data_IF_803605297276
#
_entry.id   IF_803605297276
#
_cell.length_a   1.000
_cell.length_b   1.000
_cell.length_c   1.000
_cell.angle_alpha   90.00
_cell.angle_beta   90.00
_cell.angle_gamma   90.00
#
_symmetry.space_group_name_H-M   'P 1'
#
loop_
_entity.id
_entity.type
_entity.pdbx_description
1 polymer ?
#
# COMPACT_ATOMS: atom_id res chain seq x y z
N UNK A 1 7.49 -11.79 -22.40
CA UNK A 1 7.09 -9.99 -21.31
C UNK A 1 6.46 -10.75 -20.35
N UNK A 2 7.66 -10.36 -19.50
CA UNK A 2 8.08 -10.71 -18.01
C UNK A 2 6.88 -10.38 -17.04
N UNK A 3 5.81 -11.07 -16.42
CA UNK A 3 4.78 -10.09 -15.37
C UNK A 3 5.30 -9.74 -14.52
N UNK A 4 4.80 -8.36 -13.49
CA UNK A 4 4.80 -7.57 -12.57
C UNK A 4 5.38 -8.55 -11.29
N UNK A 5 4.66 -9.53 -11.48
CA UNK A 5 5.31 -10.79 -10.11
C UNK A 5 7.05 -10.76 -9.94
N UNK A 6 7.29 -11.26 -11.56
CA UNK A 6 8.58 -11.70 -11.60
C UNK A 6 9.67 -10.57 -11.93
N UNK A 7 8.88 -9.74 -11.94
CA UNK A 7 10.04 -8.32 -11.85
C UNK A 7 9.98 -8.20 -10.70
N UNK A 8 9.52 -8.27 -9.70
CA UNK A 8 9.19 -7.86 -8.35
C UNK A 8 10.03 -8.39 -7.89
N UNK A 9 9.68 -9.91 -8.07
CA UNK A 9 10.43 -10.74 -7.15
C UNK A 9 12.11 -10.91 -8.03
N UNK A 10 12.60 -10.70 -8.54
CA UNK A 10 14.23 -10.41 -9.26
C UNK A 10 14.50 -9.34 -8.23
N UNK A 11 13.62 -8.11 -7.53
CA UNK A 11 14.33 -6.84 -6.81
C UNK A 11 15.17 -6.71 -5.77
N UNK A 12 16.31 -6.50 -5.62
CA UNK A 12 17.43 -6.60 -4.53
C UNK A 12 16.82 -6.30 -3.56
N UNK A 13 17.36 -6.92 -2.48
CA UNK A 13 16.73 -6.78 -0.98
C UNK A 13 17.12 -4.45 -0.87
N UNK A 14 18.05 -3.79 -1.34
CA UNK A 14 18.37 -2.48 -0.96
C UNK A 14 17.46 -1.76 -2.54
N UNK A 15 17.26 -2.42 -3.47
CA UNK A 15 15.96 -1.47 -3.92
C UNK A 15 14.80 -1.78 -3.52
N UNK A 16 14.55 -2.79 -2.90
CA UNK A 16 12.97 -2.80 -2.46
C UNK A 16 13.19 -1.91 -0.96
N UNK A 17 14.16 -1.84 -0.29
CA UNK A 17 14.12 -1.31 0.88
C UNK A 17 13.99 0.49 0.48
N UNK A 18 14.73 0.71 -0.65
CA UNK A 18 14.79 2.28 -0.92
C UNK A 18 13.64 2.72 -1.80
N UNK A 19 12.89 1.67 -2.41
CA UNK A 19 11.46 1.80 -2.69
C UNK A 19 10.29 2.18 -1.57
N UNK A 20 10.49 1.15 -0.64
CA UNK A 20 9.70 1.32 -0.34
C UNK A 20 9.61 2.74 0.88
N UNK A 21 11.01 3.32 1.54
CA UNK A 21 11.65 4.39 1.83
C UNK A 21 10.71 5.71 1.00
N UNK A 22 10.30 5.73 -0.18
CA UNK A 22 10.51 6.74 -1.37
C UNK A 22 8.98 6.98 -0.85
N UNK A 23 8.80 5.59 -1.40
CA UNK A 23 7.03 5.81 -2.00
C UNK A 23 6.24 6.01 -0.46
N UNK A 24 6.61 5.17 0.54
CA UNK A 24 6.08 5.35 1.80
C UNK A 24 5.97 6.51 2.25
N UNK A 25 7.06 7.44 2.13
CA UNK A 25 7.29 9.30 2.53
C UNK A 25 6.25 9.30 1.64
N UNK A 26 6.07 9.62 0.57
CA UNK A 26 5.29 10.30 -0.78
C UNK A 26 3.74 9.80 -0.05
N UNK A 27 3.44 8.65 -0.06
CA UNK A 27 2.46 8.33 0.41
C UNK A 27 1.67 8.66 1.90
N UNK A 28 2.83 8.87 2.73
CA UNK A 28 2.21 9.55 4.30
C UNK A 28 2.33 10.84 3.99
N UNK A 29 2.75 11.63 2.59
CA UNK A 29 2.60 13.33 3.09
C UNK A 29 1.25 13.29 2.23
N UNK A 30 1.20 12.73 1.34
CA UNK A 30 -0.56 13.22 0.44
C UNK A 30 -1.54 12.28 1.35
N UNK A 31 -1.42 11.39 2.30
CA UNK A 31 -2.57 10.99 3.59
C UNK A 31 -2.68 11.91 4.39
N UNK A 32 -1.88 12.87 5.13
CA UNK A 32 -1.56 13.80 5.56
C UNK A 32 -2.16 15.09 4.96
N UNK A 33 -2.01 15.07 3.51
CA UNK A 33 -2.93 16.56 3.39
C UNK A 33 -4.28 16.49 2.61
N UNK A 34 -5.19 15.11 2.93
CA UNK A 34 -6.46 15.18 3.14
C UNK A 34 -7.11 15.65 3.99
N UNK A 35 -8.38 16.71 3.43
CA UNK A 35 -9.49 16.83 4.37
C UNK A 35 -10.50 15.45 4.84
N UNK A 36 -11.19 16.10 5.97
CA UNK A 36 -11.85 15.12 6.22
C UNK A 36 -12.93 15.21 5.06
N UNK A 37 -13.66 16.00 4.26
CA UNK A 37 -14.32 15.65 3.33
C UNK A 37 -14.01 14.79 2.15
N UNK A 38 -12.42 15.37 1.92
CA UNK A 38 -12.07 14.59 0.86
C UNK A 38 -11.81 12.63 1.57
N UNK A 39 -11.01 12.44 3.25
CA UNK A 39 -11.71 10.94 3.16
C UNK A 39 -12.95 10.46 3.25
N UNK A 40 -14.37 11.45 3.21
CA UNK A 40 -15.30 10.64 3.45
C UNK A 40 -15.98 10.42 1.61
N UNK A 41 -15.57 11.04 1.51
CA UNK A 41 -15.41 10.99 -0.36
C UNK A 41 -15.59 9.15 -0.77
N UNK A 42 -16.60 8.50 -1.23
CA UNK A 42 -16.88 7.38 -1.58
C UNK A 42 -16.86 7.05 -3.17
N UNK A 43 -16.29 5.78 -3.40
CA UNK A 43 -16.29 5.85 -5.03
C UNK A 43 -16.17 4.03 -5.29
N UNK A 44 -16.96 3.47 -6.19
CA UNK A 44 -16.84 1.86 -6.51
C UNK A 44 -15.27 1.69 -6.86
N UNK A 45 -15.26 0.66 -5.67
CA UNK A 45 -13.66 -0.10 -5.36
C UNK A 45 -14.13 -1.57 -6.34
N UNK A 46 -14.04 -1.61 -7.48
CA UNK A 46 -13.72 -2.95 -7.98
C UNK A 46 -13.02 -4.38 -7.66
N UNK A 47 -11.94 -3.91 -6.97
CA UNK A 47 -11.13 -4.95 -6.05
C UNK A 47 -12.08 -5.44 -4.67
N UNK A 48 -13.20 -4.93 -4.23
CA UNK A 48 -13.79 -5.48 -2.82
C UNK A 48 -15.11 -5.77 -3.85
N UNK A 49 -15.33 -5.25 -5.01
CA UNK A 49 -16.91 -5.15 -5.26
C UNK A 49 -17.61 -4.28 -4.38
N UNK A 50 -17.38 -3.23 -3.71
CA UNK A 50 -17.87 -2.43 -3.05
C UNK A 50 -17.81 -0.67 -3.18
N UNK A 51 -18.87 0.29 -3.05
CA UNK A 51 -18.26 1.25 -2.76
C UNK A 51 -17.01 1.33 -1.43
N UNK A 52 -15.89 2.49 -1.18
CA UNK A 52 -15.48 2.63 -0.33
C UNK A 52 -15.17 3.99 -0.41
N UNK A 53 -15.07 4.64 0.97
CA UNK A 53 -14.57 5.89 1.59
C UNK A 53 -13.09 5.95 1.15
N UNK A 54 -12.54 7.37 0.85
CA UNK A 54 -11.13 7.33 0.47
C UNK A 54 -10.51 6.78 2.09
N UNK A 55 -10.71 7.24 2.64
CA UNK A 55 -10.27 6.74 4.56
C UNK A 55 -10.41 5.54 4.53
N UNK A 56 -11.19 4.63 4.13
CA UNK A 56 -11.74 2.82 4.21
C UNK A 56 -10.43 2.51 3.28
N UNK A 57 -9.98 2.53 1.88
CA UNK A 57 -9.27 2.48 1.22
C UNK A 57 -8.00 2.18 2.02
N UNK A 58 -7.51 3.73 2.37
CA UNK A 58 -6.05 4.19 3.05
C UNK A 58 -5.82 2.81 4.65
N UNK A 59 -6.89 2.74 4.74
CA UNK A 59 -6.62 2.08 6.03
C UNK A 59 -6.77 0.51 6.00
N UNK A 60 -7.37 -0.14 4.68
CA UNK A 60 -7.55 -1.38 4.78
C UNK A 60 -6.54 -1.85 3.33
N UNK A 61 -6.04 -1.02 2.70
CA UNK A 61 -5.16 -1.59 1.55
C UNK A 61 -3.73 -0.83 1.99
N UNK A 62 -4.19 0.14 2.19
CA UNK A 62 -2.22 1.42 2.63
C UNK A 62 -1.32 0.79 3.94
N UNK A 63 -2.79 0.69 5.30
CA UNK A 63 -1.99 0.88 6.16
C UNK A 63 -2.11 -0.94 6.56
N UNK A 64 -3.46 -1.59 6.56
CA UNK A 64 -3.21 -2.96 6.94
C UNK A 64 -2.56 -4.08 6.73
N UNK A 65 -2.79 -3.67 4.60
CA UNK A 65 -1.54 -5.01 3.99
C UNK A 65 -0.43 -4.57 4.56
N UNK A 66 0.02 -3.52 4.30
CA UNK A 66 1.55 -3.65 4.10
C UNK A 66 1.84 -4.23 6.07
N UNK A 67 1.08 -3.95 7.12
CA UNK A 67 1.29 -4.70 8.19
C UNK A 67 1.22 -6.18 8.19
N UNK A 68 0.40 -7.01 7.44
CA UNK A 68 0.25 -7.92 6.99
C UNK A 68 1.76 -8.85 6.56
N UNK A 69 1.69 -7.96 5.25
CA UNK A 69 2.99 -8.17 4.52
C UNK A 69 4.44 -8.12 5.43
N UNK A 70 4.51 -6.87 6.57
CA UNK A 70 5.77 -7.26 7.14
C UNK A 70 5.52 -8.15 8.03
N UNK A 71 4.74 -8.73 8.62
CA UNK A 71 4.52 -9.64 9.50
C UNK A 71 4.46 -10.84 9.18
N UNK A 72 4.36 -11.00 8.00
CA UNK A 72 4.49 -12.21 7.14
C UNK A 72 6.22 -12.73 6.98
N UNK A 73 6.39 -11.50 6.34
CA UNK A 73 7.99 -10.90 6.39
C UNK A 73 8.92 -11.59 7.57
N UNK A 74 8.22 -11.14 8.52
CA UNK A 74 9.33 -11.43 9.96
C UNK A 74 9.04 -12.73 10.27
N UNK A 75 7.74 -13.12 10.04
CA UNK A 75 7.94 -14.90 10.67
C UNK A 75 8.97 -15.74 9.80
N UNK A 76 9.48 -15.31 8.88
CA UNK A 76 10.38 -15.88 7.95
C UNK A 76 11.40 -15.45 7.78
N UNK A 77 12.13 -14.37 8.77
CA UNK A 77 13.23 -13.54 8.98
C UNK A 77 13.77 -13.97 10.20
N UNK A 78 12.67 -14.72 11.33
CA UNK A 78 13.36 -14.06 12.39
C UNK A 78 13.59 -15.90 12.90
#
# INVERSE_FOLDING_TARGET
MVSPREKNARCSRPDVAERLTTFGSAASLFVRGLTDDELSRSARFEPAGADLTAEQVIQTVLIHHVQEHFDSIRTVTA
#
